data_IF_561125214893
#
_entry.id   IF_561125214893
#
_cell.length_a   1.000
_cell.length_b   1.000
_cell.length_c   1.000
_cell.angle_alpha   90.00
_cell.angle_beta   90.00
_cell.angle_gamma   90.00
#
_symmetry.space_group_name_H-M   'P 1'
#
loop_
_entity.id
_entity.type
_entity.pdbx_description
1 polymer ?
#
# COMPACT_ATOMS: atom_id res chain seq x y z
N UNK A 1 -18.23 -3.42 1.41
CA UNK A 1 -17.87 -4.32 0.54
C UNK A 1 -18.70 -4.58 -0.35
N UNK A 2 -18.74 -4.49 -1.93
CA UNK A 2 -19.54 -4.32 -3.16
C UNK A 2 -19.93 -3.36 -3.28
N UNK A 3 -20.64 -3.18 -4.16
CA UNK A 3 -21.82 -2.20 -4.95
C UNK A 3 -22.41 -1.21 -3.96
N UNK A 4 -21.75 0.12 -4.12
CA UNK A 4 -22.88 0.98 -2.88
C UNK A 4 -24.37 1.31 -4.14
N UNK A 5 -25.47 1.58 -3.13
CA UNK A 5 -26.43 1.93 -3.61
C UNK A 5 -26.57 3.37 -4.06
N UNK A 6 -27.25 3.79 -4.98
CA UNK A 6 -27.29 4.95 -5.78
C UNK A 6 -27.78 6.39 -4.88
N UNK A 7 -28.58 5.82 -4.17
CA UNK A 7 -28.76 6.02 -2.85
C UNK A 7 -27.93 6.85 -1.41
N UNK A 8 -26.85 5.81 -1.55
CA UNK A 8 -25.77 6.17 -0.96
C UNK A 8 -25.18 7.76 -0.97
N UNK A 9 -25.03 8.62 0.36
CA UNK A 9 -24.52 9.92 0.05
C UNK A 9 -22.71 9.66 -0.37
N UNK A 10 -21.77 8.77 0.01
CA UNK A 10 -21.02 8.34 -0.76
C UNK A 10 -20.74 8.07 -2.11
N UNK A 11 -21.67 7.30 -2.61
CA UNK A 11 -21.84 7.11 -4.36
C UNK A 11 -21.67 8.45 -4.75
N UNK A 12 -22.58 9.28 -4.53
CA UNK A 12 -22.55 10.83 -4.94
C UNK A 12 -21.19 11.54 -5.12
N UNK A 13 -21.09 11.36 -3.88
CA UNK A 13 -19.38 12.33 -3.46
C UNK A 13 -18.35 11.33 -4.71
N UNK A 14 -18.57 9.83 -4.61
CA UNK A 14 -16.97 9.48 -5.09
C UNK A 14 -17.56 9.67 -6.93
N UNK A 15 -18.74 9.40 -7.36
CA UNK A 15 -18.97 10.21 -8.75
C UNK A 15 -18.51 11.59 -9.10
N UNK A 16 -18.76 12.47 -8.13
CA UNK A 16 -18.50 13.97 -8.27
C UNK A 16 -16.63 13.65 -8.54
N UNK A 17 -16.11 13.12 -7.65
CA UNK A 17 -14.42 13.41 -7.12
C UNK A 17 -13.91 12.63 -7.92
N UNK A 18 -13.85 11.32 -8.04
CA UNK A 18 -13.35 10.33 -8.76
C UNK A 18 -14.18 9.71 -9.87
N UNK A 19 -15.00 10.16 -10.50
CA UNK A 19 -15.52 9.04 -11.00
C UNK A 19 -15.16 7.58 -11.95
N UNK A 20 -13.61 8.03 -12.34
CA UNK A 20 -12.80 7.37 -13.55
C UNK A 20 -12.41 6.06 -12.42
N UNK A 21 -12.10 6.09 -11.40
CA UNK A 21 -11.61 5.37 -10.41
C UNK A 21 -12.71 4.05 -9.49
N UNK A 22 -13.48 4.74 -9.21
CA UNK A 22 -14.65 4.57 -8.35
C UNK A 22 -15.85 3.63 -9.01
N UNK A 23 -15.70 3.54 -10.59
CA UNK A 23 -16.78 2.99 -11.73
C UNK A 23 -18.12 4.10 -11.80
N UNK A 24 -18.01 5.14 -11.50
CA UNK A 24 -18.78 6.24 -11.35
C UNK A 24 -19.40 5.90 -9.87
N UNK A 25 -18.68 6.39 -9.15
CA UNK A 25 -19.04 5.83 -7.39
C UNK A 25 -19.15 5.05 -6.81
N UNK A 26 -19.45 3.42 -7.76
CA UNK A 26 -19.65 2.39 -7.29
C UNK A 26 -19.16 1.91 -6.45
N UNK A 27 -17.54 1.89 -6.02
CA UNK A 27 -16.50 1.18 -5.83
C UNK A 27 -15.54 2.28 -4.87
N UNK A 28 -16.04 2.73 -4.08
CA UNK A 28 -15.05 3.87 -3.41
C UNK A 28 -13.50 3.41 -3.06
N UNK A 29 -13.93 1.59 -2.60
CA UNK A 29 -12.81 1.23 -2.05
C UNK A 29 -11.95 0.68 -2.93
N UNK A 30 -12.07 1.11 -4.21
CA UNK A 30 -10.84 0.93 -5.25
C UNK A 30 -9.58 2.08 -5.34
N UNK A 31 -10.40 3.18 -4.00
CA UNK A 31 -9.16 4.24 -3.95
C UNK A 31 -9.02 4.33 -2.19
N UNK A 32 -9.49 3.02 -1.48
CA UNK A 32 -9.33 2.95 -0.16
C UNK A 32 -8.09 3.82 0.24
N UNK A 33 -7.96 4.67 1.57
CA UNK A 33 -6.75 4.79 2.13
C UNK A 33 -7.73 5.02 3.72
N UNK A 34 -6.80 4.79 4.89
CA UNK A 34 -6.94 4.99 6.03
C UNK A 34 -5.67 5.87 6.45
N UNK A 35 -5.62 6.85 7.48
CA UNK A 35 -4.61 7.52 7.66
C UNK A 35 -4.91 7.91 9.31
N UNK A 36 -3.74 7.36 10.15
CA UNK A 36 -3.81 7.86 11.72
C UNK A 36 -3.89 9.10 11.93
N UNK A 37 -4.06 9.67 13.32
CA UNK A 37 -4.10 11.03 13.92
C UNK A 37 -2.76 11.36 14.06
N UNK A 38 -1.86 10.06 14.54
CA UNK A 38 -0.61 10.06 15.46
C UNK A 38 0.25 10.43 14.49
N UNK A 39 1.48 11.01 14.54
CA UNK A 39 2.65 11.45 13.77
C UNK A 39 3.53 10.66 14.48
N UNK A 40 4.78 10.03 13.50
CA UNK A 40 5.74 8.86 13.76
C UNK A 40 6.86 8.81 13.30
N UNK A 41 8.18 8.80 14.07
CA UNK A 41 9.55 9.00 13.18
C UNK A 41 9.69 7.55 12.65
N UNK A 42 10.16 6.85 14.09
CA UNK A 42 10.94 5.59 14.23
C UNK A 42 9.36 4.79 14.15
N UNK A 43 9.58 4.18 13.31
CA UNK A 43 8.14 2.99 14.16
C UNK A 43 8.03 1.42 13.46
N UNK A 44 6.97 0.78 13.99
CA UNK A 44 7.11 -0.51 13.58
C UNK A 44 5.43 0.01 13.09
N UNK A 45 5.32 -0.70 12.14
CA UNK A 45 3.63 -0.77 12.08
C UNK A 45 3.63 -1.88 11.13
N UNK A 46 2.13 -2.16 11.47
CA UNK A 46 1.73 -3.91 11.03
C UNK A 46 0.18 -3.82 10.53
N UNK A 47 -0.35 -4.76 9.82
CA UNK A 47 -1.29 -5.35 9.74
C UNK A 47 -1.81 -6.71 9.27
N UNK A 48 -3.13 -7.19 9.36
CA UNK A 48 -3.35 -8.09 8.19
C UNK A 48 -4.43 -8.06 7.25
N UNK A 49 -4.08 -8.03 6.10
CA UNK A 49 -5.30 -8.10 5.05
C UNK A 49 -5.87 -9.48 4.20
N UNK A 50 -7.33 -9.24 4.09
CA UNK A 50 -7.49 -10.31 3.16
C UNK A 50 -8.16 -9.59 2.36
N UNK A 51 -7.88 -9.95 1.08
CA UNK A 51 -8.69 -9.74 -0.43
C UNK A 51 -10.13 -11.00 -0.74
N UNK A 52 -11.01 -10.04 -0.47
CA UNK A 52 -12.17 -10.86 -0.82
C UNK A 52 -12.96 -11.12 -2.07
N UNK A 53 -12.23 -9.83 -2.87
CA UNK A 53 -12.89 -9.65 -4.33
C UNK A 53 -12.10 -8.70 -4.95
N UNK A 54 -11.66 -8.52 -6.36
CA UNK A 54 -11.18 -7.67 -6.99
C UNK A 54 -12.15 -6.95 -7.99
N UNK A 55 -12.47 -6.16 -8.03
CA UNK A 55 -12.70 -5.05 -8.98
C UNK A 55 -12.23 -4.76 -10.02
N UNK A 56 -12.57 -5.33 -11.01
CA UNK A 56 -12.25 -4.77 -12.52
C UNK A 56 -12.37 -3.73 -13.05
N UNK A 57 -12.17 -2.94 -12.90
CA UNK A 57 -12.71 -1.42 -13.15
C UNK A 57 -11.66 -1.12 -14.22
N UNK A 58 -12.60 -0.67 -15.32
CA UNK A 58 -11.70 -0.07 -16.65
C UNK A 58 -10.97 1.10 -16.31
N UNK A 59 -10.59 1.71 -15.31
CA UNK A 59 -9.59 2.39 -14.63
C UNK A 59 -8.53 2.00 -15.62
N UNK A 60 -8.12 2.84 -15.99
CA UNK A 60 -6.22 3.06 -16.36
C UNK A 60 -5.51 2.78 -15.49
N UNK A 61 -6.01 3.73 -14.40
CA UNK A 61 -4.83 3.59 -12.71
C UNK A 61 -5.25 2.18 -12.00
N UNK A 62 -6.28 1.24 -12.25
CA UNK A 62 -6.14 -0.08 -12.47
C UNK A 62 -5.11 -0.96 -13.39
N UNK A 63 -3.52 -1.14 -12.84
CA UNK A 63 -2.13 -1.53 -13.48
C UNK A 63 -1.61 -2.56 -12.38
N UNK A 64 -0.32 -2.86 -12.76
CA UNK A 64 0.47 -3.94 -11.97
C UNK A 64 0.83 -3.24 -10.63
N UNK A 65 0.69 -1.95 -10.67
CA UNK A 65 1.33 -1.14 -9.11
C UNK A 65 0.19 -0.83 -8.37
N UNK A 66 -1.23 -1.33 -8.27
CA UNK A 66 -2.01 -1.50 -7.24
C UNK A 66 -1.61 -2.79 -6.57
N UNK A 67 -2.28 -2.49 -5.28
CA UNK A 67 -2.12 -3.60 -3.89
C UNK A 67 -2.31 -3.40 -2.56
N UNK A 68 -1.62 -4.01 -1.69
CA UNK A 68 -2.19 -3.49 -0.06
C UNK A 68 -1.02 -3.04 0.62
N UNK A 69 -1.00 -1.43 0.84
CA UNK A 69 0.44 -0.83 0.89
C UNK A 69 -0.06 0.06 2.57
N UNK A 70 0.91 -0.04 2.81
CA UNK A 70 1.11 0.78 4.51
C UNK A 70 1.89 2.33 3.64
N UNK A 71 0.92 3.48 4.19
CA UNK A 71 1.63 4.87 4.30
C UNK A 71 2.79 4.68 5.52
N UNK A 72 3.63 5.03 5.16
CA UNK A 72 5.07 5.51 6.25
C UNK A 72 5.11 6.76 6.37
N UNK A 73 5.26 7.76 7.18
CA UNK A 73 6.16 9.11 7.16
C UNK A 73 4.73 9.98 6.33
N UNK A 74 4.04 9.64 6.17
CA UNK A 74 3.19 10.41 5.32
C UNK A 74 3.08 12.15 6.07
N UNK A 75 3.67 12.84 5.30
CA UNK A 75 3.11 14.10 5.40
C UNK A 75 1.74 14.92 4.19
N UNK A 76 1.78 14.39 3.34
CA UNK A 76 1.10 14.54 2.63
C UNK A 76 0.61 14.14 1.75
N UNK A 77 -0.47 13.93 0.49
CA UNK A 77 -1.05 13.19 -0.43
C UNK A 77 0.76 12.83 -1.53
N UNK A 78 1.77 13.89 -1.60
CA UNK A 78 2.36 14.41 -2.51
C UNK A 78 3.86 13.49 -1.85
N UNK A 79 4.19 13.37 -0.36
CA UNK A 79 5.24 13.00 0.03
C UNK A 79 5.37 12.48 1.41
N UNK A 80 5.41 10.84 0.78
CA UNK A 80 5.30 10.18 2.19
C UNK A 80 6.03 8.71 0.92
N UNK A 81 6.58 7.76 2.24
CA UNK A 81 7.38 6.34 1.80
C UNK A 81 5.86 5.29 1.66
N UNK A 82 5.79 4.66 0.74
CA UNK A 82 4.93 3.52 1.04
C UNK A 82 5.78 2.15 1.08
N UNK A 83 5.36 0.99 1.57
CA UNK A 83 5.77 -0.18 2.03
C UNK A 83 4.45 -1.02 1.34
N UNK A 84 4.39 -2.20 0.52
CA UNK A 84 3.87 -2.96 0.65
C UNK A 84 3.72 -4.27 -0.39
N UNK A 85 2.74 -5.37 -0.94
CA UNK A 85 2.93 -6.20 -1.93
C UNK A 85 1.96 -5.77 -2.93
N UNK A 86 2.10 -5.49 -4.19
CA UNK A 86 1.59 -5.14 -5.49
C UNK A 86 0.83 -6.42 -6.17
N UNK A 87 -0.59 -6.24 -6.64
CA UNK A 87 -1.23 -7.11 -7.45
C UNK A 87 -0.19 -7.93 -8.36
N UNK A 88 0.94 -7.42 -8.80
CA UNK A 88 2.30 -7.82 -9.59
C UNK A 88 2.98 -9.24 -8.98
N UNK A 89 2.79 -9.23 -7.56
CA UNK A 89 3.29 -10.25 -6.61
C UNK A 89 4.61 -9.59 -6.08
N UNK A 90 5.15 -8.58 -6.66
CA UNK A 90 6.00 -7.99 -6.10
C UNK A 90 5.95 -7.31 -4.74
N UNK A 91 6.67 -7.62 -3.48
CA UNK A 91 7.30 -6.97 -2.61
C UNK A 91 8.03 -5.31 -2.84
N UNK A 92 7.58 -4.21 -2.16
CA UNK A 92 8.07 -3.15 -2.95
C UNK A 92 8.22 -1.63 -1.68
N UNK A 93 9.05 -1.05 -2.16
CA UNK A 93 9.38 0.02 -1.45
C UNK A 93 9.28 1.49 -2.30
N UNK A 94 8.18 2.54 -2.07
CA UNK A 94 8.33 3.59 -2.95
C UNK A 94 8.47 4.70 -1.99
N UNK A 95 9.04 5.71 -2.59
CA UNK A 95 8.73 7.10 -1.85
C UNK A 95 8.24 7.90 -2.93
N UNK A 96 7.21 8.98 -2.67
CA UNK A 96 6.41 10.12 -3.10
C UNK A 96 7.11 11.45 -2.57
N UNK A 97 7.69 12.18 -3.64
CA UNK A 97 8.20 13.52 -3.06
C UNK A 97 7.95 14.45 -4.42
N UNK A 98 7.24 15.40 -3.84
CA UNK A 98 6.95 16.55 -4.56
C UNK A 98 5.96 15.95 -5.86
N UNK A 99 5.12 15.14 -5.62
CA UNK A 99 4.09 14.23 -6.35
C UNK A 99 4.67 12.89 -7.44
N UNK A 100 6.27 13.09 -7.31
CA UNK A 100 6.70 11.88 -8.29
C UNK A 100 7.10 10.79 -7.59
N UNK A 101 6.71 9.45 -8.22
CA UNK A 101 7.43 8.18 -7.62
C UNK A 101 8.75 7.88 -7.84
N UNK A 102 9.17 7.43 -6.90
CA UNK A 102 10.24 6.94 -7.70
C UNK A 102 10.32 5.28 -6.32
N UNK A 103 10.95 4.16 -7.12
CA UNK A 103 10.68 2.88 -6.12
C UNK A 103 12.18 2.87 -5.69
N UNK A 104 12.43 2.36 -4.55
CA UNK A 104 13.65 2.30 -3.49
C UNK A 104 14.11 0.94 -3.43
N UNK A 105 13.03 -0.09 -3.28
CA UNK A 105 13.36 -1.81 -3.66
C UNK A 105 12.00 -2.45 -4.30
N UNK A 106 12.10 -3.24 -5.24
CA UNK A 106 11.26 -4.25 -5.69
C UNK A 106 11.92 -5.68 -5.85
N UNK A 107 11.36 -6.21 -5.27
CA UNK A 107 11.26 -7.46 -4.66
C UNK A 107 10.79 -8.67 -5.32
N UNK A 108 10.41 -9.49 -6.30
CA UNK A 108 9.58 -10.38 -6.72
C UNK A 108 9.05 -11.50 -5.25
N UNK A 109 7.99 -11.47 -4.83
CA UNK A 109 7.61 -12.40 -3.54
C UNK A 109 6.81 -13.53 -3.60
N UNK A 110 5.52 -13.26 -4.63
CA UNK A 110 4.89 -14.33 -5.07
C UNK A 110 5.20 -14.60 -6.32
N UNK A 111 6.37 -15.84 -6.58
CA UNK A 111 6.69 -16.75 -7.60
C UNK A 111 5.18 -17.70 -8.26
N UNK A 112 5.08 -17.55 -9.38
CA UNK A 112 4.00 -18.14 -9.78
C UNK A 112 3.83 -18.35 -11.35
N UNK A 113 4.04 -19.50 -11.89
CA UNK A 113 4.26 -19.67 -12.84
C UNK A 113 3.48 -19.10 -14.16
N UNK A 114 2.29 -18.25 -14.32
CA UNK A 114 1.51 -17.60 -14.82
C UNK A 114 1.60 -16.00 -13.92
N UNK A 115 2.31 -15.16 -15.14
CA UNK A 115 2.94 -13.82 -14.91
C UNK A 115 1.78 -12.75 -14.65
N UNK A 116 1.48 -11.74 -13.85
CA UNK A 116 0.68 -10.71 -13.90
C UNK A 116 0.20 -10.35 -15.41
N UNK A 117 -1.16 -10.62 -15.68
CA UNK A 117 -1.78 -9.70 -16.83
C UNK A 117 -2.82 -8.89 -16.47
N UNK A 118 -3.19 -8.38 -16.61
CA UNK A 118 -4.19 -6.98 -16.29
C UNK A 118 -5.68 -7.53 -16.59
N UNK A 119 -5.84 -8.53 -17.89
CA UNK A 119 -7.26 -8.74 -18.15
C UNK A 119 -6.99 -10.64 -17.91
N UNK A 120 -6.44 -11.04 -17.92
CA UNK A 120 -6.24 -12.70 -17.71
C UNK A 120 -5.79 -13.23 -16.39
N UNK A 121 -5.34 -12.26 -15.63
CA UNK A 121 -4.06 -12.65 -14.55
C UNK A 121 -3.80 -11.79 -13.21
N UNK A 122 -5.05 -10.84 -12.69
CA UNK A 122 -4.94 -9.63 -12.72
C UNK A 122 -4.41 -9.06 -11.36
N UNK A 123 -4.10 -10.62 -10.73
CA UNK A 123 -3.34 -10.58 -8.98
C UNK A 123 -3.14 -11.70 -8.68
N UNK A 124 -1.65 -11.28 -8.30
CA UNK A 124 -0.78 -12.46 -7.77
C UNK A 124 -0.82 -13.11 -6.32
N UNK A 125 -1.72 -11.58 -6.10
CA UNK A 125 -1.92 -11.80 -4.12
C UNK A 125 -2.86 -12.54 -3.96
N UNK A 126 -2.32 -13.50 -3.36
CA UNK A 126 -3.55 -14.68 -2.75
C UNK A 126 -5.06 -14.41 -2.09
N UNK A 127 -6.28 -14.77 -2.53
CA UNK A 127 -7.53 -14.11 -2.41
C UNK A 127 -8.06 -15.22 -1.33
N UNK A 128 -8.98 -14.57 -0.55
CA UNK A 128 -9.86 -15.25 0.47
C UNK A 128 -8.63 -15.94 1.91
N UNK A 129 -7.16 -15.31 1.64
CA UNK A 129 -6.40 -15.74 2.48
C UNK A 129 -5.97 -14.54 3.26
N UNK A 130 -5.36 -14.63 4.69
CA UNK A 130 -4.81 -13.62 5.48
C UNK A 130 -3.43 -13.30 4.99
N UNK A 131 -3.01 -11.95 5.03
CA UNK A 131 -1.52 -11.98 4.37
C UNK A 131 -1.54 -10.85 5.40
N UNK A 132 -0.03 -10.63 6.21
CA UNK A 132 0.36 -9.78 6.78
C UNK A 132 1.09 -8.91 6.49
N UNK A 133 1.66 -7.39 6.47
CA UNK A 133 2.21 -6.97 6.17
C UNK A 133 3.00 -5.86 7.02
N UNK A 134 4.17 -5.89 7.64
CA UNK A 134 4.68 -5.25 8.72
C UNK A 134 5.99 -4.39 7.85
N UNK A 135 5.98 -2.87 8.54
CA UNK A 135 7.54 -2.25 7.47
C UNK A 135 7.70 -1.67 9.14
N UNK A 136 9.49 -1.46 9.02
CA UNK A 136 9.78 -0.69 9.99
C UNK A 136 10.68 0.74 9.27
N UNK A 137 10.39 1.45 9.52
CA UNK A 137 10.65 2.84 9.35
C UNK A 137 11.84 3.57 10.25
N UNK A 138 12.79 3.90 10.18
CA UNK A 138 14.35 4.43 11.16
C UNK A 138 15.02 5.18 10.18
N UNK A 139 15.15 6.75 11.11
CA UNK A 139 16.03 7.77 10.69
C UNK A 139 17.17 6.69 11.26
N UNK A 140 18.54 6.81 10.35
CA UNK A 140 19.95 6.10 10.59
C UNK A 140 20.70 7.35 11.47
N UNK A 141 21.65 7.19 11.95
CA UNK A 141 22.43 8.54 12.87
C UNK A 141 23.23 9.57 12.04
N UNK A 142 23.49 8.52 10.43
CA UNK A 142 23.91 9.20 9.28
C UNK A 142 22.88 10.47 8.47
N UNK A 143 21.51 10.50 9.41
CA UNK A 143 20.93 11.16 8.02
C UNK A 143 19.63 10.67 7.07
N UNK A 144 20.84 8.97 6.89
CA UNK A 144 19.84 7.99 5.86
C UNK A 144 18.21 7.51 6.61
N UNK A 145 17.23 7.13 5.87
CA UNK A 145 16.15 6.59 6.46
C UNK A 145 16.08 4.83 5.95
N UNK A 146 16.28 3.96 6.73
CA UNK A 146 16.42 2.84 6.62
C UNK A 146 14.64 1.95 6.57
N UNK A 147 14.50 1.41 5.98
CA UNK A 147 12.98 0.81 5.60
C UNK A 147 13.03 -0.53 5.01
N UNK A 148 12.05 -1.42 6.35
CA UNK A 148 12.31 -2.91 5.89
C UNK A 148 10.55 -2.92 5.80
N UNK A 149 10.51 -4.43 4.77
CA UNK A 149 8.65 -4.62 4.92
C UNK A 149 9.28 -6.21 5.12
N UNK A 150 8.12 -6.75 6.04
CA UNK A 150 7.88 -7.78 6.34
C UNK A 150 6.67 -8.29 6.10
N UNK A 151 6.63 -9.70 5.19
CA UNK A 151 5.39 -10.88 4.60
C UNK A 151 5.34 -11.44 5.80
N UNK A 152 3.99 -12.01 6.57
CA UNK A 152 3.64 -13.19 7.37
C UNK A 152 2.51 -13.50 6.15
N UNK A 153 2.65 -14.99 5.36
CA UNK A 153 1.93 -15.67 4.54
C UNK A 153 0.71 -16.19 5.62
N UNK A 154 -0.05 -16.48 5.30
CA UNK A 154 -1.49 -17.16 6.07
C UNK A 154 -1.48 -17.23 7.24
N UNK A 155 -1.06 -15.85 8.01
CA UNK A 155 -0.97 -15.13 9.24
C UNK A 155 -0.97 -16.03 10.75
N UNK A 156 0.24 -16.41 9.95
CA UNK A 156 0.87 -17.96 10.94
C UNK A 156 2.00 -17.17 11.80
N UNK A 157 2.06 -15.93 11.95
CA UNK A 157 3.27 -15.33 12.67
C UNK A 157 4.67 -15.31 12.29
N UNK A 158 5.03 -16.02 11.15
CA UNK A 158 6.11 -16.02 10.84
C UNK A 158 6.35 -15.11 9.56
N UNK A 159 7.41 -13.81 10.30
CA UNK A 159 7.15 -12.67 8.90
C UNK A 159 8.69 -13.09 9.04
N UNK A 160 8.87 -12.97 7.01
CA UNK A 160 9.77 -13.16 6.66
C UNK A 160 10.08 -11.41 6.06
N UNK A 161 11.36 -11.01 6.13
CA UNK A 161 12.28 -9.85 5.65
C UNK A 161 11.77 -10.34 3.79
N UNK A 162 10.97 -9.43 3.41
CA UNK A 162 10.66 -9.32 2.00
C UNK A 162 11.01 -8.25 1.24
N UNK A 163 10.98 -6.60 1.56
CA UNK A 163 11.86 -6.03 0.61
C UNK A 163 12.86 -5.11 1.92
N UNK A 164 13.91 -4.70 1.31
CA UNK A 164 14.55 -3.29 2.33
C UNK A 164 15.30 -2.39 1.71
N UNK A 165 14.92 -1.14 2.02
CA UNK A 165 16.44 -0.23 0.88
C UNK A 165 16.43 0.88 2.24
N UNK A 166 17.53 1.53 1.56
CA UNK A 166 17.82 3.11 2.32
C UNK A 166 17.25 3.77 1.60
N UNK A 167 16.92 5.39 2.20
CA UNK A 167 16.96 6.57 1.59
C UNK A 167 18.24 7.32 1.61
N UNK A 168 18.99 7.29 0.74
CA UNK A 168 20.24 8.43 1.34
C UNK A 168 20.09 9.84 1.33
N UNK A 169 18.77 10.10 0.39
CA UNK A 169 18.44 11.41 0.74
C UNK A 169 19.16 11.92 -1.19
N UNK A 170 19.60 11.29 -1.95
CA UNK A 170 20.11 11.67 -3.41
C UNK A 170 19.70 10.84 -4.28
N UNK A 171 19.48 9.01 -4.21
CA UNK A 171 19.42 8.23 -5.13
C UNK A 171 18.05 7.95 -5.90
N UNK A 172 17.19 8.62 -4.90
CA UNK A 172 15.81 7.97 -5.01
C UNK A 172 15.13 9.63 -5.08
N UNK A 173 15.43 10.65 -6.25
CA UNK A 173 14.16 11.77 -5.99
C UNK A 173 14.55 12.71 -5.22
N UNK A 174 15.91 12.80 -4.55
CA UNK A 174 16.60 13.71 -3.62
C UNK A 174 16.41 13.55 -1.98
N UNK A 175 16.08 14.44 -1.26
CA UNK A 175 15.81 14.25 0.28
C UNK A 175 15.16 13.35 0.95
N UNK A 176 15.69 12.60 1.34
CA UNK A 176 14.81 11.66 2.73
C UNK A 176 13.92 12.24 3.43
N UNK A 177 12.98 11.52 3.55
CA UNK A 177 11.70 12.07 4.65
C UNK A 177 12.18 12.03 6.11
N UNK A 178 12.84 12.61 6.72
CA UNK A 178 13.60 12.87 7.79
C UNK A 178 12.62 13.16 9.04
N UNK A 179 11.23 14.21 9.06
CA UNK A 179 10.16 14.75 9.36
C UNK A 179 9.50 13.54 10.10
N UNK A 180 8.68 13.43 11.37
CA UNK A 180 7.54 12.23 11.40
C UNK A 180 6.91 13.00 10.64
N UNK A 181 5.59 11.68 10.64
CA UNK A 181 4.59 11.83 9.77
C UNK A 181 3.21 10.93 10.38
N UNK A 182 2.25 11.02 9.88
CA UNK A 182 1.04 9.82 9.99
C UNK A 182 1.46 8.65 9.12
N UNK A 183 0.87 7.68 9.99
CA UNK A 183 0.56 6.09 9.60
C UNK A 183 -0.56 5.83 8.91
N UNK A 184 -0.32 4.89 7.83
CA UNK A 184 -2.01 4.70 7.40
C UNK A 184 -2.13 3.54 6.08
N UNK A 185 -3.09 3.24 5.81
CA UNK A 185 -3.09 2.12 5.17
C UNK A 185 -3.72 2.30 3.52
N UNK A 186 -3.52 1.62 2.56
CA UNK A 186 -4.08 2.50 1.38
C UNK A 186 -4.43 0.64 0.51
N UNK A 187 -5.55 0.24 -0.14
CA UNK A 187 -5.27 -0.48 -0.66
C UNK A 187 -6.50 0.03 -2.50
N UNK A 188 -6.16 -0.66 -3.46
CA UNK A 188 -6.06 -0.34 -4.56
C UNK A 188 -7.23 -1.54 -5.31
N UNK A 189 -8.48 -1.06 -5.94
CA UNK A 189 -9.39 -2.00 -6.31
C UNK A 189 -9.49 -3.30 -6.31
N UNK A 190 -9.98 -3.44 -5.27
CA UNK A 190 -10.23 -4.48 -4.22
C UNK A 190 -11.30 -4.34 -3.12
N UNK A 191 -12.04 -5.44 -2.85
CA UNK A 191 -12.66 -5.45 -1.37
C UNK A 191 -11.54 -6.03 -0.90
N UNK A 192 -11.56 -5.60 0.77
CA UNK A 192 -10.02 -6.09 1.45
C UNK A 192 -11.23 -6.00 2.95
N UNK A 193 -10.74 -7.06 4.25
CA UNK A 193 -10.56 -6.85 5.18
C UNK A 193 -9.75 -6.86 5.91
N UNK A 194 -9.37 -6.01 6.96
CA UNK A 194 -8.30 -5.52 7.88
C UNK A 194 -8.46 -6.61 8.99
N UNK A 195 -7.36 -6.84 9.72
CA UNK A 195 -6.91 -7.45 10.84
C UNK A 195 -5.99 -7.23 12.16
N UNK A 196 -6.11 -6.77 13.05
CA UNK A 196 -5.10 -6.41 14.26
C UNK A 196 -3.84 -5.46 13.64
N UNK A 197 -4.63 -4.22 12.94
CA UNK A 197 -3.86 -2.95 12.72
C UNK A 197 -3.37 -2.40 14.45
N UNK A 198 -1.82 -2.64 13.95
CA UNK A 198 -1.05 -1.94 15.41
C UNK A 198 0.27 -1.02 14.98
N UNK A 199 0.58 -0.56 15.41
CA UNK A 199 1.82 0.93 15.46
C UNK A 199 2.53 0.71 16.81
N UNK A 200 4.09 1.00 16.81
CA UNK A 200 4.85 0.80 17.75
C UNK A 200 5.99 2.03 17.52
N UNK A 201 6.43 2.87 18.29
CA UNK A 201 7.68 3.39 18.07
C UNK A 201 8.99 2.34 18.56
N UNK A 202 10.12 2.90 17.27
CA UNK A 202 11.37 1.93 17.17
C UNK A 202 12.10 2.40 18.48
#
# INVERSE_FOLDING_TARGET
>A
QGDLSISDKWYAEYLRSNPVDTDNGLHPQNIFRLVQTNKWRNLTQEVYFKVNKLNLSVSPNRNASNGLLLFNRYQTGDNLYYTGIRVDGAAVIKKKINGAYYTLSYKPFYNVATPYNRATNPNLIPSQQWVGLRSEVKTNPDNTVGIKLFIDKDKTGNWVLAAEATDDGKSYGGAALLNEGYAGIRTDFMDVEFDDYSIKEL
#
